data_IF_106637746738
#
_entry.id   IF_106637746738
#
_cell.length_a   1.000
_cell.length_b   1.000
_cell.length_c   1.000
_cell.angle_alpha   90.00
_cell.angle_beta   90.00
_cell.angle_gamma   90.00
#
_symmetry.space_group_name_H-M   'P 1'
#
loop_
_entity.id
_entity.type
_entity.pdbx_description
1 polymer ?
#
# COMPACT_ATOMS: atom_id res chain seq x y z
N UNK A 1 -0.22 1.79 1.17
CA UNK A 1 0.28 2.66 0.61
C UNK A 1 0.70 4.26 1.54
N UNK A 2 1.54 4.27 1.24
CA UNK A 2 2.60 5.50 1.74
C UNK A 2 1.43 6.98 1.10
N UNK A 3 1.65 7.93 2.27
CA UNK A 3 0.82 9.00 1.59
C UNK A 3 2.07 10.02 0.30
N UNK A 4 3.09 9.90 0.56
CA UNK A 4 4.10 10.11 -0.55
C UNK A 4 4.11 9.48 -1.92
N UNK A 5 3.63 8.34 -1.59
CA UNK A 5 3.19 7.38 -3.10
C UNK A 5 1.95 7.87 -4.11
N UNK A 6 1.11 8.58 -2.76
CA UNK A 6 -0.21 8.78 -2.94
C UNK A 6 -0.48 10.14 -3.82
N UNK A 7 0.42 11.25 -3.18
CA UNK A 7 0.87 12.67 -3.65
C UNK A 7 1.95 12.09 -5.40
N UNK A 8 2.84 11.09 -5.31
CA UNK A 8 3.86 10.90 -6.39
C UNK A 8 2.80 10.60 -7.36
N UNK A 9 2.10 9.36 -7.50
CA UNK A 9 1.08 9.06 -8.38
C UNK A 9 -0.10 9.73 -9.21
N UNK A 10 -0.52 10.82 -8.40
CA UNK A 10 -1.00 12.04 -8.61
C UNK A 10 -0.17 12.56 -9.55
N UNK A 11 1.21 13.74 -9.08
CA UNK A 11 1.48 14.05 -10.07
C UNK A 11 2.28 13.58 -11.10
N UNK A 12 2.64 12.13 -11.35
CA UNK A 12 2.91 11.35 -12.60
C UNK A 12 1.92 11.20 -13.62
N UNK A 13 0.61 10.89 -13.19
CA UNK A 13 -0.18 10.72 -14.19
C UNK A 13 -0.89 12.40 -14.44
N UNK A 14 -0.60 13.29 -13.90
CA UNK A 14 -0.89 14.84 -14.67
C UNK A 14 0.13 15.15 -15.48
N UNK A 15 1.35 15.10 -14.52
CA UNK A 15 2.63 14.80 -16.08
C UNK A 15 2.51 14.17 -17.02
N UNK A 16 1.85 12.90 -17.06
CA UNK A 16 1.59 11.78 -18.18
C UNK A 16 0.49 12.29 -19.44
N UNK A 17 -0.23 13.00 -18.66
CA UNK A 17 -1.71 13.61 -19.25
C UNK A 17 -1.18 14.76 -20.19
N UNK A 18 -0.29 15.61 -19.72
CA UNK A 18 0.06 16.66 -19.76
C UNK A 18 0.78 16.85 -21.57
N UNK A 19 1.89 15.73 -21.26
CA UNK A 19 2.85 15.15 -22.43
C UNK A 19 1.78 14.50 -23.27
N UNK A 20 1.29 13.60 -23.04
CA UNK A 20 0.79 12.58 -24.30
C UNK A 20 -0.80 12.53 -23.89
N UNK A 21 -1.64 13.75 -24.33
CA UNK A 21 -2.76 13.51 -24.18
C UNK A 21 -3.99 12.09 -24.16
N UNK A 22 -4.51 11.99 -23.28
CA UNK A 22 -5.24 10.42 -23.78
C UNK A 22 -4.47 9.13 -23.42
N UNK A 23 -3.47 9.14 -22.68
CA UNK A 23 -2.94 8.17 -21.81
C UNK A 23 -3.00 7.80 -21.03
N UNK A 24 -3.68 8.28 -20.32
CA UNK A 24 -4.06 8.03 -18.94
C UNK A 24 -5.76 7.29 -18.70
N UNK A 25 -5.65 5.86 -18.21
CA UNK A 25 -6.65 5.76 -17.92
C UNK A 25 -7.34 6.31 -16.55
N UNK A 26 -8.90 6.07 -16.50
CA UNK A 26 -10.15 6.66 -15.79
C UNK A 26 -9.85 6.48 -14.44
N UNK A 27 -8.99 4.86 -14.74
CA UNK A 27 -9.20 4.40 -12.82
C UNK A 27 -7.61 3.81 -12.38
N UNK A 28 -7.10 4.11 -11.55
CA UNK A 28 -6.13 3.61 -10.93
C UNK A 28 -6.36 2.88 -9.36
N UNK A 29 -5.49 2.05 -8.88
CA UNK A 29 -5.67 1.47 -7.36
C UNK A 29 -4.00 1.63 -7.26
N UNK A 30 -4.24 2.51 -6.22
CA UNK A 30 -2.72 3.45 -5.37
C UNK A 30 -2.57 2.34 -4.41
N UNK A 31 -2.79 0.85 -4.48
CA UNK A 31 -1.82 0.55 -3.28
C UNK A 31 -0.30 0.29 -3.34
N UNK A 32 0.70 -0.11 -2.59
CA UNK A 32 1.80 -0.73 -2.67
C UNK A 32 2.01 -1.98 -2.88
N UNK A 33 3.37 -2.38 -3.64
CA UNK A 33 3.76 -3.28 -4.13
C UNK A 33 3.77 -4.50 -3.48
N UNK A 34 3.32 -4.14 -1.98
CA UNK A 34 3.25 -5.61 -1.20
C UNK A 34 1.83 -6.29 -0.47
N UNK A 35 0.82 -6.69 -0.91
CA UNK A 35 0.20 -6.93 -0.03
C UNK A 35 0.48 -7.87 0.94
N UNK A 36 0.21 -7.38 2.04
CA UNK A 36 0.19 -7.79 3.13
C UNK A 36 -0.44 -7.99 4.36
N UNK A 37 -0.45 -9.16 5.75
CA UNK A 37 -1.83 -9.13 6.07
C UNK A 37 -1.42 -7.94 7.71
N UNK A 38 -2.61 -7.40 8.30
CA UNK A 38 -2.44 -6.62 9.09
C UNK A 38 -1.45 -7.27 10.25
N UNK A 39 -1.57 -8.51 10.77
CA UNK A 39 -0.89 -9.49 11.97
C UNK A 39 0.41 -9.32 11.19
N UNK A 40 0.68 -9.30 10.04
CA UNK A 40 2.20 -9.09 9.73
C UNK A 40 2.90 -8.27 9.96
N UNK A 41 1.98 -6.94 9.87
CA UNK A 41 2.45 -5.17 9.67
C UNK A 41 3.01 -5.30 11.33
N UNK A 42 2.26 -5.65 12.35
CA UNK A 42 2.34 -5.54 14.00
C UNK A 42 2.92 -6.55 13.99
N UNK A 43 3.77 -8.10 13.96
CA UNK A 43 4.24 -8.59 14.33
C UNK A 43 6.11 -8.15 14.23
N UNK A 44 6.18 -7.11 12.68
CA UNK A 44 7.12 -6.78 12.50
C UNK A 44 7.30 -5.56 13.22
N UNK A 45 6.49 -4.53 13.01
CA UNK A 45 6.51 -3.35 14.28
C UNK A 45 7.03 -3.43 15.76
N UNK A 46 6.62 -4.79 16.45
CA UNK A 46 6.67 -5.74 17.36
C UNK A 46 8.25 -5.70 17.50
N UNK A 47 8.78 -6.13 16.28
CA UNK A 47 10.12 -6.85 16.46
C UNK A 47 11.25 -5.24 16.92
N UNK A 48 11.10 -4.57 15.77
CA UNK A 48 11.72 -3.19 15.55
C UNK A 48 11.66 -2.65 16.91
N UNK A 49 10.36 -2.33 17.42
CA UNK A 49 10.05 -1.66 18.74
C UNK A 49 11.08 -2.58 20.20
N UNK A 50 11.11 -3.85 19.73
CA UNK A 50 11.66 -5.01 20.99
C UNK A 50 10.85 -4.62 21.86
N UNK A 51 10.04 -4.91 21.47
CA UNK A 51 8.69 -5.17 22.41
C UNK A 51 7.99 -6.45 22.28
N UNK A 52 7.14 -7.41 23.37
CA UNK A 52 6.89 -8.55 23.24
C UNK A 52 5.51 -8.72 21.93
N UNK A 53 5.18 -9.52 21.60
CA UNK A 53 4.93 -10.54 20.73
C UNK A 53 2.92 -9.74 20.66
N UNK A 54 2.89 -9.59 19.69
CA UNK A 54 1.28 -9.39 19.49
C UNK A 54 0.16 -10.51 19.66
N UNK A 55 -0.57 -10.16 20.52
CA UNK A 55 -1.57 -11.37 21.04
C UNK A 55 -2.52 -10.59 19.62
N UNK A 56 -2.77 -11.63 18.92
CA UNK A 56 -3.52 -11.50 17.82
C UNK A 56 -4.99 -12.60 17.89
N UNK A 57 -5.99 -11.53 18.49
CA UNK A 57 -7.42 -12.46 18.63
C UNK A 57 -7.85 -12.75 17.46
N UNK A 58 -8.18 -13.98 17.54
CA UNK A 58 -8.81 -14.39 16.44
C UNK A 58 -10.67 -13.88 15.92
N UNK A 59 -10.32 -13.29 14.64
CA UNK A 59 -11.62 -12.67 14.55
C UNK A 59 -12.91 -13.36 15.05
N UNK A 60 -14.15 -12.72 15.63
CA UNK A 60 -15.16 -12.93 15.71
C UNK A 60 -15.78 -13.40 14.28
N UNK A 61 -17.01 -14.37 14.41
CA UNK A 61 -17.40 -14.62 12.82
C UNK A 61 -18.38 -13.61 12.47
N UNK A 62 -18.90 -12.81 13.23
CA UNK A 62 -19.35 -11.30 12.78
C UNK A 62 -18.54 -10.27 12.00
N UNK A 63 -17.07 -10.49 12.52
CA UNK A 63 -16.09 -9.72 12.20
C UNK A 63 -15.07 -10.07 10.77
N UNK A 64 -15.34 -11.61 10.58
CA UNK A 64 -15.11 -12.08 9.64
C UNK A 64 -16.11 -11.94 8.44
N UNK A 65 -17.33 -11.92 8.32
CA UNK A 65 -18.55 -11.74 7.54
C UNK A 65 -18.16 -9.91 7.40
N UNK A 66 -17.97 -9.14 8.03
CA UNK A 66 -17.46 -7.67 7.27
C UNK A 66 -16.33 -7.68 6.58
N UNK A 67 -15.08 -8.13 6.99
CA UNK A 67 -14.24 -7.99 6.79
C UNK A 67 -13.96 -8.66 5.63
N UNK A 68 -13.85 -8.57 4.10
CA UNK A 68 -13.71 -9.05 3.00
C UNK A 68 -12.19 -8.62 2.60
N UNK A 69 -11.23 -8.81 2.90
CA UNK A 69 -9.69 -8.73 2.71
C UNK A 69 -9.65 -9.29 1.30
N UNK A 70 -8.94 -8.17 0.82
CA UNK A 70 -8.78 -8.07 -0.90
C UNK A 70 -7.29 -7.82 -1.01
N UNK A 71 -7.27 -8.50 -1.65
CA UNK A 71 -5.81 -8.63 -2.80
C UNK A 71 -5.92 -7.99 -3.78
N UNK A 72 -5.10 -6.68 -4.24
CA UNK A 72 -5.42 -5.82 -5.00
C UNK A 72 -4.12 -5.53 -5.77
N UNK A 73 -4.12 -5.49 -7.06
CA UNK A 73 -3.02 -5.16 -8.34
C UNK A 73 -3.07 -3.79 -8.38
N UNK A 74 -1.83 -3.16 -8.66
CA UNK A 74 -1.19 -2.38 -8.95
C UNK A 74 -0.73 -1.77 -10.14
N UNK A 75 -0.91 -3.26 -10.90
CA UNK A 75 -0.02 -3.51 -12.40
C UNK A 75 -0.27 -2.40 -13.27
N UNK A 76 -1.57 -1.52 -13.37
CA UNK A 76 -1.85 -0.49 -14.26
C UNK A 76 -0.86 1.06 -14.00
N UNK A 77 -1.00 1.15 -12.57
CA UNK A 77 -0.12 2.42 -12.58
C UNK A 77 1.41 1.85 -12.73
N UNK A 78 1.79 0.86 -12.40
CA UNK A 78 3.70 0.17 -12.75
C UNK A 78 3.55 0.60 -14.29
N UNK A 79 2.31 -0.16 -15.07
CA UNK A 79 2.71 0.15 -16.77
C UNK A 79 2.78 1.46 -17.11
N UNK A 80 2.41 2.58 -16.40
CA UNK A 80 2.70 3.81 -17.00
C UNK A 80 4.56 4.41 -16.31
N UNK A 81 4.83 3.47 -16.20
CA UNK A 81 6.60 3.63 -15.77
C UNK A 81 6.53 4.13 -14.12
N UNK A 82 5.62 4.43 -13.55
CA UNK A 82 5.37 5.27 -12.37
C UNK A 82 6.39 4.20 -11.02
N UNK A 83 7.12 4.33 -10.37
CA UNK A 83 8.16 3.64 -9.43
C UNK A 83 7.58 4.17 -8.10
N UNK A 84 7.41 3.50 -7.65
CA UNK A 84 7.14 3.53 -6.25
C UNK A 84 8.48 3.81 -5.18
N UNK A 85 8.21 5.17 -4.52
CA UNK A 85 9.21 5.44 -2.72
C UNK A 85 8.99 4.43 -2.24
N UNK A 86 8.09 3.89 -1.86
CA UNK A 86 7.89 3.11 -0.81
C UNK A 86 7.17 1.63 -1.31
N UNK A 87 8.38 1.00 -1.39
CA UNK A 87 7.31 -0.90 -2.48
C UNK A 87 6.79 -1.13 -1.70
N UNK A 88 6.83 -1.07 -0.34
CA UNK A 88 6.68 -2.00 0.99
C UNK A 88 5.64 -1.14 2.24
N UNK A 89 5.57 -1.94 3.22
CA UNK A 89 5.35 -0.96 4.11
C UNK A 89 6.68 -0.82 5.19
N UNK A 90 7.43 -1.49 4.97
CA UNK A 90 8.48 -1.50 5.50
C UNK A 90 9.44 -0.07 5.87
N UNK A 91 9.52 0.21 4.28
CA UNK A 91 10.60 1.45 4.13
C UNK A 91 9.31 2.46 4.41
N UNK A 92 7.45 2.46 4.10
CA UNK A 92 7.16 3.46 4.72
C UNK A 92 7.38 4.24 6.41
N UNK A 93 7.03 2.57 7.51
CA UNK A 93 7.47 2.60 8.76
C UNK A 93 8.56 2.77 9.18
N UNK A 94 10.04 2.72 8.36
CA UNK A 94 11.35 2.44 9.02
C UNK A 94 11.44 4.43 9.46
N UNK A 95 11.35 5.52 8.89
CA UNK A 95 11.24 6.74 8.88
C UNK A 95 10.50 7.13 10.18
N UNK A 96 9.52 6.52 10.76
CA UNK A 96 8.72 6.29 11.80
C UNK A 96 9.24 6.14 13.10
N UNK A 97 10.27 5.17 12.88
CA UNK A 97 10.64 4.13 14.15
C UNK A 97 11.66 4.73 14.82
#
# INVERSE_FOLDING_TARGET
IHSADCAGILAHLMTLNEQTPESVERLYLGVDNQPTLSCEVYNWLAEQLSVPEVDHQDPTESARLMRSNKQISNARIRATGYTFKYPTFKEGYKPLL
#
